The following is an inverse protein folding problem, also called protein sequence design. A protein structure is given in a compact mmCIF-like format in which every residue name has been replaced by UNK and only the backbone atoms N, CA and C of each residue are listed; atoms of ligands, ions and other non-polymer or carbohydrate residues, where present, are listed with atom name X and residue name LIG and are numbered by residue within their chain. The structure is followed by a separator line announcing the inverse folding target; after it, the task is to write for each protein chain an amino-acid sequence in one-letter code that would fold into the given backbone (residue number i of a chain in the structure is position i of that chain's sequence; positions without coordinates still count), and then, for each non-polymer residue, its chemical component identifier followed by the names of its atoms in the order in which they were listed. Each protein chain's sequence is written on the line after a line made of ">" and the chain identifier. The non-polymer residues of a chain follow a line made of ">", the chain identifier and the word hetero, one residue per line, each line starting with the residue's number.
data_IF_472547206873
#
_entry.id   IF_472547206873
#
_cell.length_a   1.000
_cell.length_b   1.000
_cell.length_c   1.000
_cell.angle_alpha   90.00
_cell.angle_beta   90.00
_cell.angle_gamma   90.00
#
_symmetry.space_group_name_H-M   'P 1'
#
loop_
_entity.id
_entity.type
_entity.pdbx_description
1 polymer ?
#
# COMPACT_ATOMS: atom_id res chain seq x y z
N UNK A 1 19.44 22.68 -8.90
CA UNK A 1 17.81 22.03 -8.86
C UNK A 1 17.67 22.02 -7.56
N UNK A 2 17.80 21.23 -6.40
CA UNK A 2 17.52 21.62 -4.95
C UNK A 2 16.63 22.96 -4.46
N UNK A 3 17.64 24.23 -4.69
CA UNK A 3 17.69 25.40 -4.15
C UNK A 3 15.85 25.88 -4.69
N UNK A 4 16.12 25.49 -6.17
CA UNK A 4 14.63 26.18 -6.83
C UNK A 4 13.06 25.07 -6.25
N UNK A 5 13.66 24.04 -6.27
CA UNK A 5 12.67 23.43 -6.02
C UNK A 5 11.27 23.24 -6.49
N UNK A 6 10.41 22.64 -6.37
CA UNK A 6 9.24 21.82 -7.35
C UNK A 6 8.19 22.15 -6.87
N UNK A 7 7.47 22.92 -7.56
CA UNK A 7 5.86 22.79 -6.90
C UNK A 7 5.25 22.08 -7.18
N UNK A 8 4.18 21.79 -6.33
CA UNK A 8 3.06 20.24 -6.18
C UNK A 8 1.77 21.22 -5.97
N UNK A 9 0.47 20.96 -6.51
CA UNK A 9 -1.06 21.30 -6.25
C UNK A 9 -1.89 20.36 -5.02
N UNK A 10 -1.80 20.98 -4.14
CA UNK A 10 -1.47 20.72 -2.94
C UNK A 10 -3.19 19.93 -3.01
N UNK A 11 -3.99 20.81 -3.28
CA UNK A 11 -5.64 20.82 -3.54
C UNK A 11 -6.03 19.41 -4.52
N UNK A 12 -5.32 19.50 -5.49
CA UNK A 12 -5.13 18.31 -6.15
C UNK A 12 -4.55 16.56 -5.24
N UNK A 13 -3.90 17.00 -4.44
CA UNK A 13 -3.37 16.07 -4.04
C UNK A 13 -4.26 15.72 -2.64
N UNK A 14 -4.58 16.69 -1.42
CA UNK A 14 -6.03 16.10 -0.88
C UNK A 14 -7.35 15.21 -1.82
N UNK A 15 -7.65 16.56 -2.72
CA UNK A 15 -8.58 15.48 -3.46
C UNK A 15 -8.69 13.86 -4.22
N UNK A 16 -7.02 14.03 -4.23
CA UNK A 16 -6.58 12.66 -4.53
C UNK A 16 -6.52 11.62 -3.10
N UNK A 17 -6.07 11.96 -2.17
CA UNK A 17 -6.39 11.41 -0.84
C UNK A 17 -7.20 11.05 -0.62
N UNK A 18 -8.46 11.54 -0.44
CA UNK A 18 -9.96 11.48 -0.38
C UNK A 18 -10.07 10.11 -1.38
N UNK A 19 -10.09 10.12 -2.34
CA UNK A 19 -10.51 9.46 -3.36
C UNK A 19 -9.61 7.80 -3.23
N UNK A 20 -8.16 7.80 -2.75
CA UNK A 20 -8.31 7.18 -2.67
C UNK A 20 -8.23 6.34 -1.14
N UNK A 21 -8.48 6.64 -0.21
CA UNK A 21 -8.79 6.66 0.98
C UNK A 21 -10.19 5.99 1.14
N UNK A 22 -11.34 6.51 -0.10
CA UNK A 22 -12.56 5.70 -0.11
C UNK A 22 -12.05 3.81 -1.49
N UNK A 23 -11.56 4.21 -1.66
CA UNK A 23 -11.18 2.60 -2.68
C UNK A 23 -10.10 2.27 -1.88
N UNK A 24 -9.57 2.34 -0.99
CA UNK A 24 -8.91 1.19 0.27
C UNK A 24 -9.73 1.10 1.15
N UNK A 25 -10.76 1.60 1.54
CA UNK A 25 -12.05 1.09 2.16
C UNK A 25 -12.78 0.13 1.50
N UNK A 26 -13.01 0.42 0.67
CA UNK A 26 -13.90 -0.48 -0.79
C UNK A 26 -12.66 -1.79 -0.70
N UNK A 27 -11.90 -1.56 -0.76
CA UNK A 27 -10.72 -2.76 -0.89
C UNK A 27 -10.54 -3.73 0.34
N UNK A 28 -10.75 -2.86 1.40
CA UNK A 28 -10.21 -3.77 2.66
C UNK A 28 -11.82 -4.32 3.15
N UNK A 29 -12.94 -3.85 2.66
CA UNK A 29 -14.10 -4.82 3.07
C UNK A 29 -14.12 -6.00 1.79
N UNK A 30 -13.53 -5.84 0.69
CA UNK A 30 -13.50 -7.20 -0.44
C UNK A 30 -12.59 -8.07 0.27
N UNK A 31 -11.33 -7.66 0.74
CA UNK A 31 -10.11 -8.88 1.32
C UNK A 31 -11.24 -9.49 2.83
N UNK A 32 -11.69 -8.48 3.50
CA UNK A 32 -12.01 -9.13 4.09
C UNK A 32 -13.45 -10.21 4.04
N UNK A 33 -14.41 -10.02 3.03
CA UNK A 33 -15.01 -11.02 2.84
C UNK A 33 -14.50 -11.85 2.42
N UNK A 34 -13.94 -12.07 0.94
CA UNK A 34 -12.78 -13.01 0.28
C UNK A 34 -11.70 -13.74 1.52
N UNK A 35 -11.70 -13.52 2.44
CA UNK A 35 -10.84 -14.20 3.57
C UNK A 35 -11.08 -14.75 4.79
N UNK A 36 -12.93 -14.15 4.51
CA UNK A 36 -13.98 -14.64 5.56
C UNK A 36 -13.34 -14.24 6.85
N UNK A 37 -12.63 -13.08 7.47
CA UNK A 37 -12.12 -12.88 8.71
C UNK A 37 -11.12 -11.26 7.91
N UNK A 38 -11.55 -10.62 8.99
CA UNK A 38 -10.69 -9.57 9.31
C UNK A 38 -9.42 -9.27 10.17
N UNK A 39 -8.64 -8.72 9.63
CA UNK A 39 -7.26 -8.93 9.64
C UNK A 39 -6.60 -7.54 9.58
N UNK A 40 -5.34 -6.71 10.02
CA UNK A 40 -4.43 -6.15 9.26
C UNK A 40 -3.68 -6.46 8.13
N UNK A 41 -4.37 -5.71 6.67
CA UNK A 41 -4.11 -6.30 5.60
C UNK A 41 -2.56 -5.47 5.94
N UNK A 42 -1.94 -4.67 6.56
CA UNK A 42 -0.33 -3.83 6.59
C UNK A 42 0.63 -5.06 7.03
N UNK A 43 -0.07 -5.81 7.99
CA UNK A 43 0.93 -6.88 8.88
C UNK A 43 1.12 -7.87 8.11
N UNK A 44 2.35 -7.68 7.59
CA UNK A 44 3.01 -9.27 6.53
C UNK A 44 2.66 -10.39 7.74
N UNK A 45 2.72 -10.59 9.31
CA UNK A 45 2.42 -11.99 10.23
C UNK A 45 1.25 -12.17 9.61
N UNK A 46 0.13 -11.13 9.69
CA UNK A 46 -1.21 -12.10 9.81
C UNK A 46 -2.06 -12.08 8.82
N UNK A 47 -1.24 -11.66 7.08
CA UNK A 47 -1.81 -11.64 6.12
C UNK A 47 -0.58 -13.08 6.32
N UNK A 48 0.15 -12.88 6.00
CA UNK A 48 0.52 -14.90 6.01
C UNK A 48 0.19 -15.95 6.52
N UNK A 49 -0.99 -15.58 7.64
CA UNK A 49 -1.56 -16.05 8.32
C UNK A 49 -2.47 -16.62 7.45
N UNK A 50 -3.18 -15.61 7.17
CA UNK A 50 -4.44 -15.97 6.29
C UNK A 50 -4.33 -16.32 5.30
N UNK A 51 -3.24 -16.01 4.34
CA UNK A 51 -3.30 -16.30 2.75
C UNK A 51 -2.56 -18.41 3.33
N UNK A 52 -2.08 -18.28 4.36
CA UNK A 52 -1.08 -19.63 4.00
C UNK A 52 -1.95 -20.83 5.11
N UNK A 53 -2.55 -20.43 5.95
CA UNK A 53 -3.04 -20.78 7.05
C UNK A 53 -4.24 -20.91 7.07
N UNK A 54 -4.74 -19.90 6.56
CA UNK A 54 -6.92 -20.10 6.58
C UNK A 54 -7.40 -20.32 5.73
N UNK A 55 -6.56 -20.17 4.29
CA UNK A 55 -6.80 -19.86 3.02
C UNK A 55 -5.91 -21.42 2.13
N UNK A 56 -5.23 -21.85 2.99
CA UNK A 56 -4.32 -22.52 2.49
C UNK A 56 -3.76 -22.50 0.99
N UNK A 57 -3.55 -21.29 0.77
CA UNK A 57 -2.87 -20.74 -0.54
C UNK A 57 -1.02 -21.86 -0.48
N UNK A 58 -0.84 -22.31 -1.76
CA UNK A 58 1.00 -22.90 -1.57
C UNK A 58 1.73 -21.79 -1.36
N UNK A 59 2.87 -22.09 -0.37
CA UNK A 59 3.87 -21.53 0.14
C UNK A 59 5.24 -21.36 -1.08
N UNK A 60 5.08 -20.24 -1.65
CA UNK A 60 6.02 -20.11 -2.58
C UNK A 60 7.79 -19.93 -1.94
N UNK A 61 7.33 -19.03 -0.99
CA UNK A 61 8.85 -18.34 -0.31
C UNK A 61 8.80 -18.65 0.98
N UNK A 62 9.70 -18.71 2.13
CA UNK A 62 10.20 -18.35 3.47
C UNK A 62 11.14 -17.79 3.72
N UNK A 63 11.27 -16.89 5.07
CA UNK A 63 12.21 -15.82 5.57
C UNK A 63 12.58 -16.55 7.05
N UNK A 64 13.19 -16.01 7.42
CA UNK A 64 13.55 -16.14 8.82
C UNK A 64 12.81 -15.74 9.93
N UNK A 65 11.68 -15.29 9.52
CA UNK A 65 10.47 -14.11 9.98
C UNK A 65 9.33 -14.85 10.15
N UNK A 66 8.92 -15.62 9.05
CA UNK A 66 7.85 -16.35 8.49
C UNK A 66 7.81 -16.71 7.24
N UNK A 67 6.32 -16.97 6.63
CA UNK A 67 6.33 -16.94 4.98
C UNK A 67 6.53 -15.65 4.33
N UNK A 68 6.64 -15.45 3.28
CA UNK A 68 6.88 -14.26 2.26
C UNK A 68 5.73 -13.55 2.03
N UNK A 69 5.28 -12.56 2.13
CA UNK A 69 4.10 -12.31 1.19
C UNK A 69 4.51 -10.62 0.35
N UNK A 70 5.96 -10.68 0.05
CA UNK A 70 6.33 -9.81 -1.08
C UNK A 70 5.36 -9.76 -2.12
N UNK A 71 5.58 -8.71 -3.11
CA UNK A 71 5.02 -8.77 -4.19
C UNK A 71 5.08 -9.63 -5.26
N UNK A 72 6.11 -10.19 -5.21
CA UNK A 72 6.76 -11.23 -6.52
C UNK A 72 5.98 -12.93 -5.52
N UNK A 73 5.90 -12.71 -4.62
CA UNK A 73 5.05 -13.80 -3.94
C UNK A 73 3.90 -13.79 -4.52
N UNK A 74 3.02 -13.13 -3.66
CA UNK A 74 1.79 -12.09 -4.26
C UNK A 74 1.52 -12.63 -5.54
N UNK A 75 2.28 -11.96 -6.59
CA UNK A 75 2.04 -12.01 -8.11
C UNK A 75 1.67 -13.46 -8.46
N UNK A 76 2.85 -14.02 -7.99
CA UNK A 76 2.74 -15.96 -8.63
C UNK A 76 1.41 -16.52 -7.54
N UNK A 77 0.79 -16.27 -6.24
CA UNK A 77 -0.56 -16.75 -6.19
C UNK A 77 -1.70 -15.26 -6.42
N UNK A 78 -1.11 -14.41 -7.09
CA UNK A 78 -2.65 -13.99 -7.74
C UNK A 78 -3.81 -14.62 -8.44
N UNK A 79 -3.14 -15.92 -9.26
CA UNK A 79 -3.86 -17.06 -10.16
C UNK A 79 -5.10 -17.61 -9.28
N UNK A 80 -4.28 -17.94 -8.00
CA UNK A 80 -5.10 -18.79 -7.40
C UNK A 80 -6.19 -18.21 -6.63
N UNK A 81 -5.82 -17.41 -5.65
CA UNK A 81 -7.39 -16.89 -5.18
C UNK A 81 -7.65 -14.89 -5.64
N UNK A 82 -8.47 -14.88 -5.98
CA UNK A 82 -8.94 -13.28 -5.94
C UNK A 82 -8.34 -12.40 -4.73
N UNK A 83 -8.64 -13.09 -4.05
CA UNK A 83 -7.98 -12.14 -2.93
C UNK A 83 -6.77 -11.30 -2.52
N UNK A 84 -5.80 -11.85 -3.62
CA UNK A 84 -4.64 -11.54 -3.71
C UNK A 84 -4.05 -10.61 -4.68
N UNK A 85 -4.98 -10.90 -5.68
CA UNK A 85 -5.40 -9.90 -6.30
C UNK A 85 -5.57 -8.29 -5.97
N UNK A 86 -6.69 -8.12 -4.68
CA UNK A 86 -7.12 -7.36 -4.23
C UNK A 86 -6.24 -6.75 -3.17
N UNK A 87 -5.12 -7.74 -2.83
CA UNK A 87 -4.05 -7.45 -1.65
C UNK A 87 -3.08 -6.86 -2.67
N UNK A 88 -2.88 -6.48 -3.75
CA UNK A 88 -1.81 -6.68 -4.22
C UNK A 88 -2.14 -4.90 -4.74
N UNK A 89 -3.40 -4.37 -5.23
CA UNK A 89 -3.93 -3.29 -5.55
C UNK A 89 -4.12 -2.37 -4.37
N UNK A 90 -4.08 -3.22 -2.53
CA UNK A 90 -4.63 -2.44 -1.75
C UNK A 90 -3.27 -1.71 -1.42
N UNK A 91 -1.96 -2.86 -1.23
CA UNK A 91 -0.88 -2.10 -0.74
C UNK A 91 -0.04 -1.13 -1.62
N UNK A 92 -0.33 -1.42 -3.03
CA UNK A 92 -0.52 -0.65 -4.18
C UNK A 92 -0.46 1.16 -3.94
N UNK A 93 -1.92 1.19 -3.65
CA UNK A 93 -2.81 2.51 -3.29
C UNK A 93 -2.54 2.76 -1.68
N UNK A 94 -2.13 2.12 -0.79
CA UNK A 94 -2.10 2.30 0.53
C UNK A 94 -0.29 2.68 0.64
N UNK A 95 0.48 2.62 -0.43
CA UNK A 95 1.75 2.95 -0.41
C UNK A 95 1.63 4.58 -0.97
N UNK A 96 0.87 4.76 -1.97
CA UNK A 96 0.85 5.89 -2.88
C UNK A 96 0.40 6.89 -1.86
N UNK A 97 -0.79 6.28 -1.14
CA UNK A 97 -1.46 7.57 -0.25
C UNK A 97 -0.21 7.98 1.05
N UNK A 98 0.38 6.97 1.53
CA UNK A 98 1.03 7.06 3.25
C UNK A 98 2.04 7.71 2.82
N UNK A 99 3.19 7.28 1.27
CA UNK A 99 4.35 7.54 1.60
C UNK A 99 4.47 9.16 0.50
N UNK A 100 3.26 9.53 -0.36
CA UNK A 100 3.74 10.40 -0.96
C UNK A 100 2.06 11.25 -0.89
N UNK A 101 1.39 10.75 -1.22
CA UNK A 101 -0.19 11.50 -1.34
C UNK A 101 -0.22 12.42 0.44
N UNK A 102 -0.49 12.18 1.55
CA UNK A 102 -0.67 12.33 2.47
C UNK A 102 0.76 13.34 2.91
N UNK A 103 2.52 12.85 2.39
CA UNK A 103 3.23 13.09 3.45
C UNK A 103 4.02 14.73 2.54
N UNK A 104 3.60 13.91 1.13
CA UNK A 104 4.24 15.64 0.52
C UNK A 104 3.88 17.23 0.64
N UNK A 105 2.45 17.27 1.06
CA UNK A 105 2.30 18.51 1.32
C UNK A 105 2.79 18.77 2.56
N UNK A 106 3.30 17.85 3.55
CA UNK A 106 4.00 18.25 4.51
C UNK A 106 5.30 18.93 4.90
N UNK A 107 5.56 18.55 3.76
CA UNK A 107 7.07 18.75 3.08
C UNK A 107 7.57 19.82 2.73
N UNK A 108 6.46 20.69 2.52
CA UNK A 108 6.25 22.14 1.59
C UNK A 108 7.25 22.52 2.45
N UNK A 109 8.29 23.73 1.95
CA UNK A 109 8.81 24.88 2.61
C UNK A 109 8.04 26.13 2.66
N UNK A 110 7.94 26.65 3.62
CA UNK A 110 6.49 27.84 3.87
C UNK A 110 7.46 28.92 3.68
N UNK A 111 8.66 29.19 3.56
CA UNK A 111 9.33 30.23 2.48
C UNK A 111 8.90 30.34 1.38
N UNK A 112 9.37 29.22 0.34
CA UNK A 112 9.45 29.14 -0.74
C UNK A 112 7.92 28.77 -1.66
N UNK A 113 7.32 28.22 -0.61
CA UNK A 113 5.76 27.38 -1.23
C UNK A 113 6.43 26.11 -1.82
N UNK A 114 7.35 25.47 -2.33
CA UNK A 114 7.77 24.15 -3.02
C UNK A 114 8.52 23.51 -2.16
N UNK A 115 8.73 22.05 -2.60
CA UNK A 115 9.40 20.96 -2.01
C UNK A 115 10.68 21.02 -2.22
N UNK A 116 11.30 20.98 -1.25
CA UNK A 116 13.22 20.80 -2.46
C UNK A 116 13.65 19.46 -1.41
N UNK A 117 14.09 18.71 -2.23
CA UNK A 117 15.07 17.66 -2.57
C UNK A 117 16.42 17.51 -1.79
N UNK A 118 16.96 16.77 -1.41
CA UNK A 118 18.53 16.59 -1.63
C UNK A 118 19.35 15.29 -2.52
N UNK A 119 20.45 15.56 -2.97
CA UNK A 119 20.97 15.01 -4.31
C UNK A 119 22.30 14.80 -3.45
N UNK A 120 22.30 12.91 -2.92
CA UNK A 120 23.56 12.48 -2.65
C UNK A 120 24.49 11.57 -3.69
#
# INVERSE_FOLDING_TARGET
>A
METVGVAIDVEALRTLSVTLRARLDALTGEIYRLAGTEFNIGSPKQLAFVLFEKLQLPTVKRTKTGFSTDAEVLEQLAPRHEVVARILEHRELSKLLSTYVDVLPGMIDPRTGRLHTTFN
#
